data_IF_501398673501
#
_entry.id   IF_501398673501
#
_cell.length_a   1.000
_cell.length_b   1.000
_cell.length_c   1.000
_cell.angle_alpha   90.00
_cell.angle_beta   90.00
_cell.angle_gamma   90.00
#
_symmetry.space_group_name_H-M   'P 1'
#
loop_
_entity.id
_entity.type
_entity.pdbx_description
1 polymer ?
#
# COMPACT_ATOMS: atom_id res chain seq x y z
N UNK A 1 -2.17 9.98 26.20
CA UNK A 1 -3.63 10.61 26.13
C UNK A 1 -3.80 11.62 25.11
N UNK A 2 -3.92 10.96 23.93
CA UNK A 2 -3.67 11.74 22.84
C UNK A 2 -5.37 12.77 22.24
N UNK A 3 -5.60 13.62 21.71
CA UNK A 3 -6.75 14.61 21.29
C UNK A 3 -7.33 13.66 20.40
N UNK A 4 -8.67 13.68 20.68
CA UNK A 4 -9.66 12.10 19.92
C UNK A 4 -10.15 13.53 18.38
N UNK A 5 -10.35 13.45 17.67
CA UNK A 5 -11.11 13.47 16.58
C UNK A 5 -12.16 14.26 16.29
N UNK A 6 -12.62 15.41 16.93
CA UNK A 6 -13.64 15.39 16.29
C UNK A 6 -15.09 14.94 15.39
N UNK A 7 -15.91 14.19 15.91
CA UNK A 7 -16.56 13.17 14.47
C UNK A 7 -16.90 12.19 14.73
N UNK A 8 -15.62 11.50 14.82
CA UNK A 8 -14.94 9.62 14.96
C UNK A 8 -15.91 9.66 16.65
N UNK A 9 -16.64 8.01 16.35
CA UNK A 9 -17.09 7.45 17.62
C UNK A 9 -15.91 7.18 18.28
N UNK A 10 -15.81 7.77 19.75
CA UNK A 10 -14.99 7.73 21.17
C UNK A 10 -14.43 5.89 20.37
N UNK A 11 -13.19 5.55 19.89
CA UNK A 11 -12.52 4.13 20.58
C UNK A 11 -12.95 3.57 21.81
N UNK A 12 -13.16 3.88 22.68
CA UNK A 12 -14.34 3.21 24.04
C UNK A 12 -15.98 2.91 23.63
N UNK A 13 -16.47 3.53 22.42
CA UNK A 13 -17.07 2.89 22.06
C UNK A 13 -17.65 1.40 21.61
N UNK A 14 -16.23 0.93 21.24
CA UNK A 14 -16.08 -0.64 20.66
C UNK A 14 -16.56 -1.25 21.69
N UNK A 15 -17.32 -2.39 22.22
CA UNK A 15 -17.53 -3.41 23.37
C UNK A 15 -16.31 -4.14 23.31
N UNK A 16 -15.76 -4.13 24.39
CA UNK A 16 -14.82 -4.91 25.06
C UNK A 16 -15.34 -6.65 24.46
N UNK A 17 -14.91 -7.53 23.95
CA UNK A 17 -14.45 -8.40 22.98
C UNK A 17 -14.82 -8.66 21.78
N UNK A 18 -14.67 -7.66 21.04
CA UNK A 18 -14.74 -7.25 19.04
C UNK A 18 -13.75 -7.92 18.88
N UNK A 19 -13.55 -8.61 17.54
CA UNK A 19 -12.41 -8.78 17.25
C UNK A 19 -12.09 -7.14 16.25
N UNK A 20 -10.79 -7.21 16.17
CA UNK A 20 -10.73 -5.53 16.21
C UNK A 20 -9.35 -6.26 14.67
N UNK A 21 -10.01 -5.97 13.51
CA UNK A 21 -9.12 -5.82 12.76
C UNK A 21 -8.26 -4.63 12.22
N UNK A 22 -6.93 -4.48 11.94
CA UNK A 22 -6.32 -3.41 11.83
C UNK A 22 -5.57 -3.71 10.79
N UNK A 23 -6.00 -3.06 10.22
CA UNK A 23 -5.66 -3.04 8.60
C UNK A 23 -5.00 -1.63 8.52
N UNK A 24 -3.45 -1.55 8.45
CA UNK A 24 -2.69 -0.63 7.57
C UNK A 24 -3.59 -0.19 6.07
N UNK A 25 -3.63 0.81 5.95
CA UNK A 25 -4.77 1.82 5.68
C UNK A 25 -3.79 1.95 3.90
N UNK A 26 -2.58 1.81 3.96
CA UNK A 26 -1.66 1.95 3.39
C UNK A 26 -1.55 1.11 2.15
N UNK A 27 -1.40 -0.35 3.05
CA UNK A 27 -1.08 -1.78 2.23
C UNK A 27 -2.75 -2.22 1.63
N UNK A 28 -4.01 -1.48 2.51
CA UNK A 28 -5.51 -1.60 2.06
C UNK A 28 -6.15 -0.48 0.74
N UNK A 29 -4.76 0.73 0.60
CA UNK A 29 -5.46 1.42 -0.50
C UNK A 29 -5.21 0.63 -1.57
N UNK A 30 -3.99 0.02 -2.33
CA UNK A 30 -3.82 -1.26 -3.48
C UNK A 30 -4.12 -2.43 -3.55
N UNK A 31 -4.71 -2.85 -2.13
CA UNK A 31 -5.33 -4.20 -2.37
C UNK A 31 -7.04 -4.15 -2.14
N UNK A 32 -7.63 -3.10 -2.52
CA UNK A 32 -9.00 -3.56 -3.00
C UNK A 32 -9.10 -3.65 -4.32
N UNK A 33 -9.30 -4.81 -4.67
CA UNK A 33 -9.71 -5.02 -6.02
C UNK A 33 -10.75 -4.04 -6.58
N UNK A 34 -10.29 -3.26 -7.83
CA UNK A 34 -11.66 -2.60 -8.47
C UNK A 34 -12.14 -3.19 -9.28
N UNK A 35 -13.91 -3.66 -9.85
CA UNK A 35 -14.23 -4.14 -10.07
C UNK A 35 -13.43 -4.25 -11.62
N UNK A 36 -13.95 -5.44 -12.14
CA UNK A 36 -13.61 -5.25 -13.61
C UNK A 36 -13.36 -4.31 -14.93
N UNK A 37 -14.69 -3.55 -14.56
CA UNK A 37 -15.36 -2.49 -15.51
C UNK A 37 -15.42 -1.32 -15.03
N UNK A 38 -14.53 -1.02 -13.69
CA UNK A 38 -13.73 0.55 -13.28
C UNK A 38 -12.50 0.15 -12.96
N UNK A 39 -11.57 -0.85 -13.58
CA UNK A 39 -10.09 -1.25 -14.05
C UNK A 39 -9.92 -0.50 -15.12
N UNK A 40 -9.12 0.77 -15.08
CA UNK A 40 -8.82 1.32 -16.17
C UNK A 40 -7.70 0.41 -16.67
N UNK A 41 -8.46 0.24 -17.70
CA UNK A 41 -7.61 -0.75 -18.88
C UNK A 41 -6.29 0.41 -19.74
N UNK A 42 -5.03 0.51 -18.92
CA UNK A 42 -4.03 1.32 -19.78
C UNK A 42 -3.30 0.10 -20.23
N UNK A 43 -3.21 0.75 -21.15
CA UNK A 43 -2.35 0.03 -22.69
C UNK A 43 -1.20 -0.73 -22.30
N UNK A 44 -0.62 -1.54 -22.98
CA UNK A 44 0.81 -2.59 -22.44
C UNK A 44 1.89 -1.55 -22.39
N UNK A 45 1.93 -0.28 -21.43
CA UNK A 45 2.95 -0.11 -20.44
C UNK A 45 3.45 -1.05 -20.30
N UNK A 46 4.75 -1.23 -20.14
CA UNK A 46 5.87 -2.18 -19.17
C UNK A 46 4.94 -1.84 -17.78
N UNK A 47 5.13 -3.43 -17.20
CA UNK A 47 4.72 -3.47 -15.76
C UNK A 47 5.33 -2.83 -14.85
N UNK A 48 6.53 -2.87 -15.14
CA UNK A 48 7.81 -2.13 -14.25
C UNK A 48 7.58 -0.78 -14.14
N UNK A 49 7.79 0.19 -15.18
CA UNK A 49 7.20 1.38 -15.37
C UNK A 49 6.18 1.59 -15.03
N UNK A 50 5.47 1.54 -14.34
CA UNK A 50 3.97 1.61 -14.24
C UNK A 50 4.34 1.29 -12.80
N UNK A 51 4.72 0.53 -11.99
CA UNK A 51 5.36 -0.02 -10.50
C UNK A 51 5.87 1.12 -10.17
N UNK A 52 7.18 1.55 -11.01
CA UNK A 52 7.71 2.64 -10.29
C UNK A 52 6.88 3.84 -10.10
N UNK A 53 6.15 4.25 -11.30
CA UNK A 53 5.38 5.65 -11.32
C UNK A 53 4.28 5.68 -10.08
N UNK A 54 3.96 4.29 -10.01
CA UNK A 54 3.27 4.43 -8.54
C UNK A 54 3.82 4.81 -7.03
N UNK A 55 5.02 3.65 -7.23
CA UNK A 55 5.92 4.13 -6.38
C UNK A 55 6.52 5.58 -5.98
N UNK A 56 6.81 6.29 -7.25
CA UNK A 56 6.98 7.78 -6.84
C UNK A 56 6.30 8.81 -6.23
N UNK A 57 5.10 8.31 -6.51
CA UNK A 57 3.72 8.67 -5.73
C UNK A 57 3.87 8.15 -4.47
N UNK A 58 3.39 7.19 -4.15
CA UNK A 58 3.02 6.56 -3.11
C UNK A 58 4.17 5.88 -2.14
N UNK A 59 5.27 5.62 -2.89
CA UNK A 59 6.13 5.18 -1.86
C UNK A 59 5.69 3.79 -1.23
N UNK A 60 4.90 2.66 -1.69
CA UNK A 60 4.78 1.55 -1.09
C UNK A 60 5.54 0.34 -1.34
N UNK A 61 5.94 -0.29 -0.51
CA UNK A 61 6.56 -1.37 0.12
C UNK A 61 7.22 -2.30 -1.46
N UNK A 62 8.13 -2.98 -1.52
CA UNK A 62 8.13 -4.14 -2.61
C UNK A 62 7.15 -5.33 -2.59
N UNK A 63 6.39 -5.49 -1.30
CA UNK A 63 5.61 -6.83 -1.27
C UNK A 63 4.15 -6.24 -1.94
N UNK A 64 4.26 -4.95 -2.13
CA UNK A 64 2.78 -4.25 -2.62
C UNK A 64 3.23 -4.48 -3.79
N UNK A 65 4.45 -3.90 -4.55
CA UNK A 65 4.27 -3.86 -5.85
C UNK A 65 4.37 -5.39 -6.47
N UNK A 66 5.28 -6.07 -5.84
CA UNK A 66 5.31 -7.37 -6.57
C UNK A 66 3.15 -7.89 -6.77
N UNK A 67 2.47 -7.81 -5.70
CA UNK A 67 1.30 -7.94 -6.03
C UNK A 67 0.74 -7.67 -7.11
N UNK A 68 0.13 -6.30 -6.76
CA UNK A 68 -0.01 -5.08 -7.69
C UNK A 68 -0.14 -5.27 -9.07
N UNK A 69 1.31 -5.42 -9.39
CA UNK A 69 1.84 -4.99 -11.03
C UNK A 69 2.25 -6.87 -11.09
N UNK A 70 2.15 -7.39 -10.51
CA UNK A 70 2.66 -8.77 -10.13
C UNK A 70 3.92 -9.38 -10.98
N UNK A 71 5.53 -8.15 -10.27
CA UNK A 71 6.47 -8.20 -10.54
C UNK A 71 7.28 -9.53 -10.14
N UNK A 72 8.36 -9.83 -10.26
CA UNK A 72 9.21 -10.77 -9.28
C UNK A 72 9.58 -10.06 -8.15
N UNK A 73 10.31 -10.30 -7.50
CA UNK A 73 10.63 -9.95 -6.13
C UNK A 73 11.56 -9.25 -6.10
N UNK A 74 12.71 -9.68 -6.84
CA UNK A 74 14.20 -8.70 -7.80
C UNK A 74 13.34 -7.65 -8.00
N UNK A 75 12.39 -7.18 -8.79
CA UNK A 75 12.34 -6.35 -10.06
C UNK A 75 11.69 -5.43 -8.63
N UNK A 76 10.84 -5.73 -7.73
CA UNK A 76 9.84 -5.03 -6.49
C UNK A 76 10.99 -4.28 -5.58
N UNK A 77 11.88 -4.79 -5.42
CA UNK A 77 13.14 -4.94 -4.57
C UNK A 77 13.75 -4.06 -5.21
N UNK A 78 14.48 -3.64 -6.55
CA UNK A 78 14.49 -2.63 -7.32
C UNK A 78 14.15 -1.70 -7.43
N UNK A 79 12.90 -1.25 -7.58
CA UNK A 79 12.03 -0.30 -7.42
C UNK A 79 12.46 0.85 -6.07
N UNK A 80 11.77 -0.16 -4.85
CA UNK A 80 12.22 -0.12 -3.56
C UNK A 80 13.55 0.98 -3.38
N UNK A 81 14.71 0.09 -3.71
CA UNK A 81 16.05 0.51 -3.39
C UNK A 81 16.49 1.85 -4.95
N UNK A 82 16.20 1.48 -5.75
CA UNK A 82 16.21 3.26 -6.64
C UNK A 82 15.19 4.38 -5.89
N UNK A 83 14.62 4.01 -5.39
CA UNK A 83 14.02 5.37 -4.75
C UNK A 83 15.14 6.10 -3.84
N UNK A 84 15.56 7.24 -3.62
CA UNK A 84 15.89 8.13 -2.91
C UNK A 84 15.38 8.19 -1.71
N UNK A 85 14.02 8.34 -1.34
CA UNK A 85 13.29 8.49 -0.01
C UNK A 85 13.81 6.70 0.75
N UNK A 86 13.49 5.82 0.05
CA UNK A 86 13.00 4.27 0.17
C UNK A 86 14.41 3.50 0.42
N UNK A 87 15.36 3.68 -0.46
CA UNK A 87 16.21 2.93 -0.90
C UNK A 87 17.33 2.43 0.43
N UNK A 88 17.49 3.38 1.52
CA UNK A 88 18.15 3.53 2.58
C UNK A 88 17.32 3.64 3.78
N UNK A 89 15.87 2.80 3.30
CA UNK A 89 15.17 2.59 4.83
C UNK A 89 15.45 1.05 4.41
N UNK A 90 16.04 0.33 6.08
CA UNK A 90 15.80 -1.33 6.01
C UNK A 90 14.67 -1.49 6.08
N UNK A 91 14.20 -3.07 6.02
CA UNK A 91 13.27 -3.66 5.42
C UNK A 91 11.99 -3.08 6.35
N UNK A 92 11.32 -2.06 6.64
CA UNK A 92 10.26 -1.56 6.97
C UNK A 92 9.31 -2.83 7.79
N UNK A 93 9.33 -3.19 8.95
CA UNK A 93 8.69 -4.03 9.92
C UNK A 93 7.23 -4.10 9.36
N UNK A 94 6.38 -5.02 9.16
CA UNK A 94 5.38 -5.37 9.00
C UNK A 94 4.10 -4.87 8.97
#
# INVERSE_FOLDING_TARGET
MGILQPGMPSPTMLPAGWHILIIDLKDCFFTIPLHSQDTHHVPPVDRFLQARQAHEIFHQNAKSLRRQYGLSDSEARSIVHACPKCGNHGPGVG
#
